data_IF_083703533837
#
_entry.id   IF_083703533837
#
_cell.length_a   1.000
_cell.length_b   1.000
_cell.length_c   1.000
_cell.angle_alpha   90.00
_cell.angle_beta   90.00
_cell.angle_gamma   90.00
#
_symmetry.space_group_name_H-M   'P 1'
#
loop_
_entity.id
_entity.type
_entity.pdbx_description
1 polymer ?
#
# COMPACT_ATOMS: atom_id res chain seq x y z
N UNK A 1 -0.85 -7.75 20.60
CA UNK A 1 -0.78 -8.91 20.31
C UNK A 1 -1.11 -9.35 18.83
N UNK A 2 -0.85 -8.96 17.85
CA UNK A 2 -0.81 -8.70 16.61
C UNK A 2 -0.15 -9.97 15.89
N UNK A 3 -0.10 -10.54 15.75
CA UNK A 3 0.70 -12.45 15.17
C UNK A 3 1.34 -12.23 14.04
N UNK A 4 2.31 -11.12 13.47
CA UNK A 4 3.28 -11.24 12.54
C UNK A 4 4.32 -12.52 13.27
N UNK A 5 4.46 -13.22 13.41
CA UNK A 5 5.80 -14.13 13.85
C UNK A 5 6.95 -14.07 12.68
N UNK A 6 7.56 -13.29 13.16
CA UNK A 6 8.67 -12.79 12.86
C UNK A 6 10.16 -13.03 11.94
N UNK A 7 9.09 -13.87 10.66
CA UNK A 7 10.28 -14.40 9.20
C UNK A 7 9.15 -14.30 8.31
N UNK A 8 8.09 -14.09 8.14
CA UNK A 8 7.58 -14.00 6.83
C UNK A 8 7.14 -12.36 6.57
N UNK A 9 7.58 -11.28 6.48
CA UNK A 9 6.96 -10.30 5.74
C UNK A 9 6.93 -10.79 4.56
N UNK A 10 5.68 -10.58 4.39
CA UNK A 10 5.19 -10.59 3.02
C UNK A 10 5.89 -9.83 1.90
N UNK A 11 6.67 -9.92 0.73
CA UNK A 11 7.38 -9.46 -0.65
C UNK A 11 7.02 -9.54 -1.67
N UNK A 12 6.97 -8.61 -2.74
CA UNK A 12 6.48 -8.99 -3.57
C UNK A 12 7.84 -7.65 -4.92
N UNK A 13 7.94 -8.19 -5.79
CA UNK A 13 8.40 -7.50 -7.32
C UNK A 13 7.19 -6.42 -7.65
N UNK A 14 7.54 -4.98 -7.65
CA UNK A 14 6.69 -4.13 -8.79
C UNK A 14 7.61 -3.06 -9.43
N UNK A 15 6.62 -2.66 -10.03
CA UNK A 15 7.42 -1.12 -11.15
C UNK A 15 6.52 -0.14 -10.10
N UNK A 16 7.16 0.96 -9.67
CA UNK A 16 7.49 2.13 -8.93
C UNK A 16 8.01 3.39 -9.81
N UNK A 17 6.97 4.59 -9.46
CA UNK A 17 7.86 5.82 -9.52
C UNK A 17 7.05 6.74 -9.00
N UNK A 18 7.96 7.87 -8.45
CA UNK A 18 7.59 8.67 -7.99
C UNK A 18 6.74 10.18 -8.05
N UNK A 19 6.88 10.18 -9.40
CA UNK A 19 5.76 11.27 -9.99
C UNK A 19 5.29 10.99 -11.55
N UNK A 20 4.54 11.04 -12.04
CA UNK A 20 3.98 10.56 -13.43
C UNK A 20 5.06 10.96 -14.67
N UNK A 21 6.18 11.73 -14.76
CA UNK A 21 6.88 11.71 -15.56
C UNK A 21 8.16 11.12 -15.24
N UNK A 22 8.38 10.75 -13.99
CA UNK A 22 9.51 9.80 -13.35
C UNK A 22 9.48 7.97 -13.71
N UNK A 23 10.94 7.94 -14.33
CA UNK A 23 11.11 6.72 -15.12
C UNK A 23 10.45 5.33 -13.81
N UNK A 24 9.94 4.81 -14.21
CA UNK A 24 9.54 3.20 -13.37
C UNK A 24 10.85 2.68 -13.56
N UNK A 25 10.74 2.31 -12.23
CA UNK A 25 12.07 1.53 -11.86
C UNK A 25 11.19 0.19 -10.68
N UNK A 26 11.83 -1.05 -11.16
CA UNK A 26 11.74 -2.36 -10.53
C UNK A 26 12.28 -1.77 -9.02
N UNK A 27 10.83 -2.34 -7.58
CA UNK A 27 11.28 -2.49 -6.54
C UNK A 27 11.01 -3.61 -6.09
N UNK A 28 10.84 -3.66 -4.39
CA UNK A 28 10.98 -4.50 -2.85
C UNK A 28 9.50 -3.77 -2.86
N UNK A 29 8.39 -4.70 -3.21
CA UNK A 29 7.73 -4.03 -2.13
C UNK A 29 7.03 -5.07 -0.57
N UNK A 30 7.36 -4.55 0.62
CA UNK A 30 6.97 -5.30 1.46
C UNK A 30 5.89 -4.84 2.29
N UNK A 31 4.90 -5.45 3.30
CA UNK A 31 3.57 -5.29 3.60
C UNK A 31 4.07 -5.37 5.47
N UNK A 32 3.91 -4.32 6.31
CA UNK A 32 4.05 -4.71 7.48
C UNK A 32 2.59 -4.51 8.21
N UNK A 33 2.14 -3.53 9.16
CA UNK A 33 0.94 -3.85 10.01
C UNK A 33 -0.47 -2.92 9.23
N UNK A 34 0.32 -1.35 9.17
CA UNK A 34 -0.42 -0.73 8.51
C UNK A 34 0.74 0.33 6.88
N UNK A 35 1.58 0.05 6.98
CA UNK A 35 2.55 0.63 5.96
C UNK A 35 2.92 -0.89 4.85
N UNK A 36 2.73 -0.13 3.62
CA UNK A 36 3.69 -0.26 2.71
C UNK A 36 4.85 0.37 2.30
N UNK A 37 5.57 -0.45 2.59
CA UNK A 37 6.78 -0.08 2.25
C UNK A 37 7.62 -0.78 0.97
N UNK A 38 7.98 0.87 0.12
CA UNK A 38 8.47 0.35 -1.16
C UNK A 38 10.20 0.88 -1.22
N UNK A 39 11.12 -0.37 -1.28
CA UNK A 39 12.36 -0.30 -1.55
C UNK A 39 13.05 -0.59 -2.65
N UNK A 40 14.47 -0.04 -2.69
CA UNK A 40 15.21 -0.39 -3.81
C UNK A 40 15.67 -2.42 -3.97
N UNK A 41 16.57 -3.18 -4.59
CA UNK A 41 17.17 -4.41 -4.16
C UNK A 41 18.08 -4.17 -3.41
N UNK A 42 18.68 -2.91 -3.13
CA UNK A 42 19.78 -2.53 -2.06
C UNK A 42 18.80 -2.42 -0.83
N UNK A 43 17.67 -2.90 -0.32
CA UNK A 43 16.86 -2.51 0.72
C UNK A 43 16.99 -1.09 1.11
N UNK A 44 17.56 0.30 0.39
CA UNK A 44 16.88 1.20 0.25
C UNK A 44 15.26 1.72 0.30
N UNK A 45 14.66 2.04 1.11
CA UNK A 45 13.22 2.47 1.29
C UNK A 45 13.14 3.94 0.77
N UNK A 46 12.68 3.63 -0.37
CA UNK A 46 12.33 5.01 -1.21
C UNK A 46 11.01 5.43 -1.02
N UNK A 47 9.75 4.94 -0.66
CA UNK A 47 8.16 5.47 -0.22
C UNK A 47 8.15 4.81 1.06
N UNK A 48 6.96 5.58 1.62
CA UNK A 48 6.29 4.83 2.40
C UNK A 48 4.99 5.06 2.27
N UNK A 49 4.07 3.70 2.17
CA UNK A 49 2.43 4.63 1.99
C UNK A 49 1.50 3.94 3.26
N UNK A 50 1.08 4.93 3.81
CA UNK A 50 -0.03 4.63 4.70
C UNK A 50 -1.18 3.70 4.50
N UNK A 51 -1.55 2.30 4.49
CA UNK A 51 -2.12 1.31 4.06
C UNK A 51 -3.56 2.25 4.18
N UNK A 52 -3.76 2.69 5.07
CA UNK A 52 -4.96 3.97 5.43
C UNK A 52 -5.60 4.46 3.84
N UNK A 53 -4.58 5.14 3.34
CA UNK A 53 -4.47 6.50 2.42
C UNK A 53 -3.83 5.65 1.10
N UNK A 54 -3.91 4.72 0.66
CA UNK A 54 -3.87 3.77 -0.74
C UNK A 54 -4.98 3.64 -1.30
N UNK A 55 -5.14 3.92 -2.50
CA UNK A 55 -6.27 3.94 -3.84
C UNK A 55 -5.41 2.64 -4.94
N UNK A 56 -6.33 2.18 -5.10
CA UNK A 56 -6.78 1.39 -6.45
C UNK A 56 -6.96 1.87 -7.71
N UNK A 57 -6.41 2.25 -8.60
CA UNK A 57 -6.42 3.29 -9.77
C UNK A 57 -7.47 2.31 -10.99
N UNK A 58 -7.24 0.85 -10.76
CA UNK A 58 -7.65 -0.13 -11.61
C UNK A 58 -8.21 -0.99 -11.56
N UNK A 59 -9.56 -0.94 -10.30
CA UNK A 59 -10.18 -2.69 -9.66
C UNK A 59 -10.28 -3.58 -10.86
N UNK A 60 -10.01 -4.34 -10.67
CA UNK A 60 -10.27 -5.80 -11.77
C UNK A 60 -9.78 -6.04 -12.61
N UNK A 61 -8.37 -4.84 -13.10
CA UNK A 61 -7.81 -4.87 -14.02
C UNK A 61 -6.16 -5.19 -13.72
N UNK A 62 -5.00 -5.33 -14.14
CA UNK A 62 -3.58 -5.95 -14.33
C UNK A 62 -3.10 -5.13 -15.10
N UNK A 63 -1.25 -4.71 -14.66
CA UNK A 63 -1.21 -4.91 -13.58
C UNK A 63 -1.75 -3.57 -12.51
N UNK A 64 -2.33 -4.20 -11.54
CA UNK A 64 -2.62 -3.79 -10.46
C UNK A 64 -1.70 -2.58 -9.71
N UNK A 65 -2.82 -1.34 -9.96
CA UNK A 65 -2.18 0.24 -10.03
C UNK A 65 -2.33 0.52 -9.04
N UNK A 66 -1.66 1.39 -7.75
CA UNK A 66 -1.80 1.65 -6.81
C UNK A 66 -1.20 3.12 -6.21
N UNK A 67 -1.90 3.80 -5.51
CA UNK A 67 -1.66 5.55 -5.51
C UNK A 67 -1.71 5.42 -4.24
N UNK A 68 -1.09 6.57 -3.33
CA UNK A 68 -1.16 7.17 -2.15
C UNK A 68 -2.22 8.02 -2.55
N UNK A 69 -3.22 8.30 -1.19
CA UNK A 69 -4.09 9.70 -1.25
C UNK A 69 -3.23 10.77 -1.41
N UNK A 70 -3.54 11.27 -2.32
CA UNK A 70 -3.26 13.25 -2.63
C UNK A 70 -2.44 13.00 -2.97
N UNK A 71 -1.56 11.75 -3.78
CA UNK A 71 -0.47 12.17 -5.27
C UNK A 71 -0.92 10.73 -5.96
N UNK A 72 -1.67 11.17 -6.81
CA UNK A 72 -1.97 9.99 -7.71
C UNK A 72 -1.08 9.77 -9.01
N UNK A 73 0.09 11.09 -9.18
CA UNK A 73 1.14 10.65 -9.99
C UNK A 73 2.42 9.75 -9.42
N UNK A 74 2.48 9.32 -8.14
CA UNK A 74 2.85 8.39 -7.47
C UNK A 74 2.42 7.30 -7.77
N UNK A 75 2.84 6.13 -8.53
CA UNK A 75 2.57 5.08 -8.59
C UNK A 75 2.67 3.86 -8.12
N UNK A 76 1.99 2.74 -7.61
CA UNK A 76 2.76 1.28 -7.72
C UNK A 76 2.31 0.19 -8.79
N UNK A 77 3.07 -0.49 -9.59
CA UNK A 77 1.88 -1.47 -10.32
C UNK A 77 2.65 -2.74 -10.06
N UNK A 78 1.77 -3.78 -9.41
CA UNK A 78 2.04 -5.01 -9.57
C UNK A 78 1.47 -5.69 -10.25
N UNK A 79 2.13 -7.16 -10.92
CA UNK A 79 1.66 -7.75 -12.09
C UNK A 79 0.47 -8.66 -11.26
N UNK A 80 0.12 -9.73 -12.65
CA UNK A 80 -0.82 -10.87 -11.88
C UNK A 80 -0.15 -11.63 -11.40
N UNK A 81 1.26 -12.15 -11.28
CA UNK A 81 1.63 -12.83 -10.59
C UNK A 81 1.79 -12.83 -8.89
N UNK A 82 1.53 -11.45 -8.64
CA UNK A 82 1.85 -11.04 -7.35
C UNK A 82 0.51 -10.75 -6.16
N UNK A 83 -0.13 -11.91 -6.66
CA UNK A 83 -1.81 -12.29 -6.01
C UNK A 83 -2.30 -11.88 -5.13
N UNK A 84 -1.07 -12.62 -3.77
CA UNK A 84 -0.75 -12.78 -2.26
C UNK A 84 -0.37 -11.26 -2.02
N UNK A 85 0.42 -10.62 -2.77
CA UNK A 85 0.62 -9.04 -2.34
C UNK A 85 -0.54 -8.31 -2.51
N UNK A 86 -1.39 -7.97 -3.59
CA UNK A 86 -2.53 -7.69 -4.00
C UNK A 86 -3.30 -7.53 -2.88
N UNK A 87 -4.05 -9.27 -2.50
CA UNK A 87 -4.80 -9.43 -1.57
C UNK A 87 -4.51 -9.19 -0.61
N UNK A 88 -3.50 -9.13 0.39
CA UNK A 88 -2.95 -8.44 1.19
C UNK A 88 -2.73 -6.99 1.53
N UNK A 89 -3.17 -6.13 0.54
CA UNK A 89 -3.42 -4.38 0.74
C UNK A 89 -4.52 -4.52 0.32
N UNK A 90 -5.38 -5.34 -0.37
CA UNK A 90 -7.08 -4.99 0.38
C UNK A 90 -7.35 -5.74 1.25
N UNK A 91 -6.87 -6.87 1.82
CA UNK A 91 -7.25 -7.58 3.49
C UNK A 91 -6.95 -6.19 4.24
N UNK A 92 -5.79 -5.29 4.46
CA UNK A 92 -4.71 -4.77 5.67
C UNK A 92 -5.99 -3.38 5.16
N UNK A 93 -5.93 -2.64 3.91
CA UNK A 93 -7.27 -1.78 3.71
C UNK A 93 -8.04 -1.78 4.51
N UNK A 94 -8.88 -3.07 4.63
CA UNK A 94 -10.34 -3.19 4.80
C UNK A 94 -10.03 -3.26 6.48
N UNK A 95 -8.97 -3.54 6.62
CA UNK A 95 -8.63 -4.07 8.14
C UNK A 95 -8.73 -2.81 9.32
N UNK A 96 -7.55 -1.69 8.51
CA UNK A 96 -7.36 -0.53 8.83
C UNK A 96 -8.38 0.32 8.63
N UNK A 97 -9.21 0.51 8.20
CA UNK A 97 -10.64 1.48 7.87
C UNK A 97 -11.37 1.01 9.19
N UNK A 98 -11.61 -0.09 9.42
CA UNK A 98 -12.51 -0.64 10.42
C UNK A 98 -11.93 -0.17 11.73
N UNK A 99 -10.68 -0.71 11.68
CA UNK A 99 -9.85 0.07 13.36
C UNK A 99 -10.23 1.56 13.55
N UNK A 100 -10.76 2.10 12.44
CA UNK A 100 -10.27 3.62 11.93
C UNK A 100 -11.80 4.20 13.28
N UNK A 101 -11.29 5.08 14.48
CA UNK A 101 -12.01 6.03 15.37
C UNK A 101 -12.86 6.47 14.63
N UNK A 102 -14.58 5.88 14.63
CA UNK A 102 -15.60 7.32 13.88
C UNK A 102 -15.33 7.92 14.64
N UNK A 103 -15.06 8.98 14.02
CA UNK A 103 -14.71 10.22 15.41
C UNK A 103 -16.90 10.36 15.87
N UNK A 104 -17.25 10.26 16.95
CA UNK A 104 -18.70 10.47 17.22
C UNK A 104 -18.89 11.55 16.73
N UNK A 105 -20.54 11.63 16.51
CA UNK A 105 -20.58 13.23 16.11
C UNK A 105 -20.56 13.99 17.48
N UNK A 106 -19.46 15.24 17.52
CA UNK A 106 -19.47 16.17 17.90
C UNK A 106 -20.40 16.91 18.46
N UNK A 107 -21.44 16.36 19.51
CA UNK A 107 -22.77 17.10 20.07
C UNK A 107 -21.94 18.46 20.19
N UNK A 108 -22.51 19.28 19.49
CA UNK A 108 -23.16 20.56 19.88
C UNK A 108 -24.22 20.84 20.68
N UNK A 109 -23.68 20.89 22.20
CA UNK A 109 -24.60 21.31 22.94
C UNK A 109 -23.26 22.73 23.78
N UNK A 110 -24.22 23.80 23.82
CA UNK A 110 -23.42 25.22 24.48
C UNK A 110 -23.98 26.38 23.76
#
# INVERSE_FOLDING_TARGET
>A
MTALTEYERLEATGLWRATAEAQRREVLVSVGEATLTIADFNNRALAHWSLAAIDRQNPGEYPAIYSPDGDPGETLELEAGEDAMIDAIERLRRAVERRRPRPGRLRLAG
#
